data_IF_203573613654
#
_entry.id   IF_203573613654
#
_cell.length_a   1.000
_cell.length_b   1.000
_cell.length_c   1.000
_cell.angle_alpha   90.00
_cell.angle_beta   90.00
_cell.angle_gamma   90.00
#
_symmetry.space_group_name_H-M   'P 1'
#
loop_
_entity.id
_entity.type
_entity.pdbx_description
1 polymer ?
#
# COMPACT_ATOMS: atom_id res chain seq x y z
N UNK A 1 -40.18 5.99 29.28
CA UNK A 1 -40.83 6.98 29.25
C UNK A 1 -40.27 7.87 30.51
N UNK A 2 -39.13 8.45 30.40
CA UNK A 2 -38.30 8.92 31.63
C UNK A 2 -38.61 10.45 32.23
N UNK A 3 -40.01 10.70 31.93
CA UNK A 3 -40.66 12.29 32.01
C UNK A 3 -42.12 11.42 33.08
N UNK A 4 -42.08 11.78 34.06
CA UNK A 4 -43.41 11.88 34.61
C UNK A 4 -44.55 13.39 34.66
N UNK A 5 -45.46 12.91 34.34
CA UNK A 5 -46.57 14.12 34.01
C UNK A 5 -47.18 13.75 33.18
N UNK A 6 -48.25 15.23 32.33
CA UNK A 6 -48.73 14.78 31.29
C UNK A 6 -47.47 15.10 30.13
N UNK A 7 -48.37 13.95 28.95
CA UNK A 7 -46.96 14.03 27.65
C UNK A 7 -47.79 13.64 26.45
N UNK A 8 -47.13 14.20 25.57
CA UNK A 8 -47.20 14.22 24.05
C UNK A 8 -46.53 14.03 23.08
N UNK A 9 -47.02 12.95 22.17
CA UNK A 9 -45.79 12.68 20.96
C UNK A 9 -46.04 13.59 19.97
N UNK A 10 -45.62 14.33 19.11
CA UNK A 10 -45.32 14.78 18.40
C UNK A 10 -44.62 14.97 16.97
N UNK A 11 -45.16 14.44 15.91
CA UNK A 11 -44.47 14.29 14.55
C UNK A 11 -44.51 15.33 13.19
N UNK A 12 -45.33 16.04 13.17
CA UNK A 12 -45.88 17.03 12.77
C UNK A 12 -45.88 18.09 13.35
N UNK A 13 -45.95 19.69 12.50
CA UNK A 13 -46.27 20.92 12.76
C UNK A 13 -47.81 20.96 13.38
N UNK A 14 -48.17 20.03 12.34
CA UNK A 14 -50.06 20.09 12.42
C UNK A 14 -50.89 19.65 13.47
N UNK A 15 -49.92 18.38 14.04
CA UNK A 15 -50.08 17.97 15.35
C UNK A 15 -49.48 19.01 16.25
N UNK A 16 -48.47 19.62 16.31
CA UNK A 16 -48.51 20.73 17.09
C UNK A 16 -49.37 21.62 17.26
N UNK A 17 -49.52 22.02 16.36
CA UNK A 17 -50.74 23.48 16.32
C UNK A 17 -52.07 22.73 16.97
N UNK A 18 -52.35 21.45 16.85
CA UNK A 18 -53.48 21.35 17.60
C UNK A 18 -53.89 20.97 18.95
N UNK A 19 -52.47 21.05 19.90
CA UNK A 19 -52.17 21.10 21.18
C UNK A 19 -52.39 22.47 21.48
N UNK A 20 -53.63 22.47 22.75
CA UNK A 20 -53.50 23.58 23.76
C UNK A 20 -52.93 23.40 25.09
N UNK A 21 -51.91 23.78 25.23
CA UNK A 21 -51.26 23.76 26.84
C UNK A 21 -51.28 25.25 27.21
N UNK A 22 -52.88 25.76 27.40
CA UNK A 22 -52.59 27.41 27.64
C UNK A 22 -52.71 27.16 29.51
N UNK A 23 -51.92 27.87 30.04
CA UNK A 23 -51.61 28.16 31.48
C UNK A 23 -50.69 27.01 32.42
N UNK A 24 -49.89 26.55 31.12
CA UNK A 24 -48.90 25.13 31.43
C UNK A 24 -47.94 25.76 31.03
N UNK A 25 -46.32 25.21 31.43
CA UNK A 25 -44.95 25.62 30.45
C UNK A 25 -44.46 24.70 30.26
N UNK A 26 -44.66 24.74 28.98
CA UNK A 26 -44.45 23.16 27.63
C UNK A 26 -42.80 22.78 28.16
N UNK A 27 -42.65 21.36 28.33
CA UNK A 27 -41.01 21.12 27.73
C UNK A 27 -41.17 20.32 26.80
N UNK A 28 -40.11 20.80 25.48
CA UNK A 28 -40.07 20.56 24.57
C UNK A 28 -38.73 19.63 24.49
N UNK A 29 -38.64 18.29 24.13
CA UNK A 29 -37.92 17.42 23.87
C UNK A 29 -37.54 16.92 22.32
N UNK A 30 -36.75 16.78 21.50
CA UNK A 30 -36.37 15.79 20.40
C UNK A 30 -36.05 14.37 20.88
N UNK A 31 -36.59 13.64 19.26
CA UNK A 31 -35.48 12.31 19.40
C UNK A 31 -33.96 12.41 18.86
N UNK A 32 -33.29 11.96 19.76
CA UNK A 32 -31.74 11.90 18.79
C UNK A 32 -31.54 12.49 17.66
N UNK A 33 -32.27 11.36 16.75
CA UNK A 33 -32.47 11.22 15.75
C UNK A 33 -33.23 11.93 14.77
N UNK A 34 -34.26 12.82 15.61
CA UNK A 34 -35.38 13.79 14.54
C UNK A 34 -34.50 14.62 13.40
N UNK A 35 -36.01 15.02 12.22
CA UNK A 35 -35.11 15.74 11.24
C UNK A 35 -35.21 17.27 12.20
N UNK A 36 -33.91 17.72 12.15
CA UNK A 36 -33.51 19.03 12.12
C UNK A 36 -34.47 20.09 11.82
N UNK A 37 -34.86 19.46 10.33
CA UNK A 37 -35.70 20.75 9.43
C UNK A 37 -37.30 21.22 10.20
N UNK A 38 -37.93 19.66 10.43
CA UNK A 38 -38.82 19.28 11.15
C UNK A 38 -39.04 20.07 12.50
N UNK A 39 -37.88 20.11 13.32
CA UNK A 39 -37.75 20.69 14.62
C UNK A 39 -37.28 21.92 14.86
N UNK A 40 -36.50 22.40 14.06
CA UNK A 40 -36.76 23.84 13.74
C UNK A 40 -38.37 24.31 13.59
N UNK A 41 -38.91 23.84 12.66
CA UNK A 41 -40.70 24.57 12.60
C UNK A 41 -41.01 24.64 13.88
N UNK A 42 -40.92 23.02 14.41
CA UNK A 42 -42.24 23.25 16.11
C UNK A 42 -41.03 23.65 17.03
N UNK A 43 -39.91 24.01 17.18
CA UNK A 43 -39.19 24.79 18.10
C UNK A 43 -39.37 26.22 18.04
N UNK A 44 -40.26 26.99 16.58
CA UNK A 44 -39.75 28.47 16.31
C UNK A 44 -41.64 28.68 16.27
N UNK A 45 -42.39 27.98 16.59
CA UNK A 45 -43.81 27.68 16.98
C UNK A 45 -44.08 27.38 18.23
N UNK A 46 -43.55 27.06 19.32
CA UNK A 46 -43.58 26.93 20.51
C UNK A 46 -43.16 28.66 20.65
N UNK A 47 -42.15 28.74 20.28
CA UNK A 47 -41.20 29.66 21.02
C UNK A 47 -42.51 31.44 20.96
N UNK A 48 -42.69 31.15 19.68
CA UNK A 48 -44.18 32.38 19.20
C UNK A 48 -45.74 32.10 20.42
N UNK A 49 -45.95 31.09 20.89
CA UNK A 49 -47.26 31.03 21.66
C UNK A 49 -46.75 30.99 22.89
N UNK A 50 -45.78 30.41 23.80
CA UNK A 50 -46.08 29.54 24.90
C UNK A 50 -44.37 30.39 25.28
N UNK A 51 -44.84 31.76 25.44
CA UNK A 51 -43.34 32.60 26.21
C UNK A 51 -42.15 32.03 27.34
N UNK A 52 -43.30 30.95 27.86
CA UNK A 52 -41.72 30.33 28.94
C UNK A 52 -41.42 29.12 28.56
N UNK A 53 -41.78 28.34 27.42
CA UNK A 53 -41.34 27.27 27.19
C UNK A 53 -39.91 26.84 27.25
N UNK A 54 -39.60 25.85 27.84
CA UNK A 54 -37.93 24.97 28.15
C UNK A 54 -38.43 24.24 26.90
N UNK A 55 -37.34 24.02 26.33
CA UNK A 55 -36.91 23.55 24.74
C UNK A 55 -35.61 23.02 24.91
N UNK A 56 -35.64 21.43 25.03
CA UNK A 56 -34.17 20.93 24.83
C UNK A 56 -33.81 20.50 23.83
N UNK A 57 -32.71 20.80 23.31
CA UNK A 57 -32.29 20.75 22.00
C UNK A 57 -31.25 19.57 21.95
N UNK A 58 -32.29 17.98 22.08
CA UNK A 58 -31.98 16.79 22.32
C UNK A 58 -31.49 16.47 21.29
N UNK A 59 -31.22 16.70 20.24
CA UNK A 59 -31.24 16.63 18.43
C UNK A 59 -29.36 16.60 18.60
N UNK A 60 -28.76 15.05 18.22
CA UNK A 60 -27.48 14.87 18.44
C UNK A 60 -26.81 15.32 17.56
N UNK A 61 -25.50 16.54 17.40
CA UNK A 61 -24.49 16.76 16.91
C UNK A 61 -23.51 16.33 16.53
N UNK A 62 -23.22 14.91 17.31
CA UNK A 62 -22.56 13.96 16.75
C UNK A 62 -22.70 13.27 15.15
N UNK A 63 -24.13 13.29 14.67
CA UNK A 63 -24.13 12.61 13.27
C UNK A 63 -23.51 13.37 12.33
N UNK A 64 -23.69 15.43 12.34
CA UNK A 64 -22.84 16.04 11.43
C UNK A 64 -21.78 16.12 11.37
N UNK A 65 -20.70 15.92 12.86
CA UNK A 65 -19.52 15.84 12.80
C UNK A 65 -18.67 14.71 11.90
N UNK A 66 -19.72 13.87 12.45
CA UNK A 66 -19.10 12.13 11.73
C UNK A 66 -19.29 12.41 10.68
N UNK A 67 -20.33 12.97 9.93
CA UNK A 67 -20.54 12.86 8.30
C UNK A 67 -19.41 14.16 7.83
N UNK A 68 -19.09 14.63 8.24
CA UNK A 68 -18.55 15.71 8.15
C UNK A 68 -16.55 15.37 7.78
N UNK A 69 -16.09 14.31 8.89
CA UNK A 69 -15.11 13.71 9.21
C UNK A 69 -15.01 12.83 8.15
N UNK A 70 -16.51 11.72 8.03
CA UNK A 70 -16.26 11.04 7.01
C UNK A 70 -16.07 11.56 5.49
N UNK A 71 -16.82 12.30 4.96
CA UNK A 71 -16.59 13.46 4.03
C UNK A 71 -15.16 13.69 3.39
N UNK A 72 -14.55 14.24 4.95
CA UNK A 72 -12.87 14.63 4.50
C UNK A 72 -12.33 13.34 4.33
N UNK A 73 -12.50 12.53 4.71
CA UNK A 73 -11.24 11.20 4.72
C UNK A 73 -11.79 10.67 3.20
N UNK A 74 -12.88 10.56 2.91
CA UNK A 74 -13.35 10.15 1.54
C UNK A 74 -12.73 10.93 0.53
N UNK A 75 -12.52 12.46 0.68
CA UNK A 75 -11.87 13.31 -0.09
C UNK A 75 -10.43 13.29 -0.21
N UNK A 76 -9.88 12.48 0.80
CA UNK A 76 -8.32 12.47 0.79
C UNK A 76 -7.94 10.60 0.62
N UNK A 77 -8.26 10.40 0.19
CA UNK A 77 -9.01 8.78 -0.26
C UNK A 77 -8.78 8.34 -1.63
N UNK A 78 -8.04 7.31 -2.05
CA UNK A 78 -8.41 6.89 -3.51
C UNK A 78 -9.52 5.75 -3.48
N UNK A 79 -10.08 5.46 -2.10
CA UNK A 79 -10.80 4.48 -2.04
C UNK A 79 -11.22 4.40 -0.56
N UNK A 80 -12.87 3.95 -0.12
CA UNK A 80 -13.56 4.42 0.63
C UNK A 80 -14.02 3.32 1.25
N UNK A 81 -14.63 2.63 2.35
CA UNK A 81 -15.14 1.94 2.78
C UNK A 81 -16.14 2.23 4.10
N UNK A 82 -17.62 2.08 3.82
CA UNK A 82 -18.51 2.09 4.69
C UNK A 82 -18.96 0.57 5.80
N UNK A 83 -18.19 1.03 6.80
CA UNK A 83 -18.95 -0.28 7.27
C UNK A 83 -20.21 -0.24 8.52
N UNK A 84 -21.33 -0.87 8.11
CA UNK A 84 -22.70 -0.61 8.95
C UNK A 84 -23.99 -1.53 7.78
N UNK A 85 -25.09 -1.72 9.02
CA UNK A 85 -26.21 -2.49 8.33
C UNK A 85 -26.79 -1.15 7.34
N UNK A 86 -27.27 -2.04 5.63
CA UNK A 86 -27.64 -1.48 4.94
C UNK A 86 -28.92 -1.39 5.14
N UNK A 87 -29.82 -1.81 5.95
CA UNK A 87 -31.17 -0.97 6.45
C UNK A 87 -31.19 0.43 7.27
N UNK A 88 -29.70 0.67 7.75
CA UNK A 88 -29.16 1.78 8.71
C UNK A 88 -29.49 3.05 7.88
N UNK A 89 -30.45 4.00 8.23
CA UNK A 89 -30.57 4.81 7.67
C UNK A 89 -29.38 6.46 7.51
N UNK A 90 -28.89 6.29 8.67
CA UNK A 90 -27.48 6.57 9.06
C UNK A 90 -26.09 6.37 8.30
N UNK A 91 -25.94 5.31 8.04
CA UNK A 91 -25.31 3.98 7.71
C UNK A 91 -25.36 4.54 6.01
N UNK A 92 -26.93 3.92 5.39
CA UNK A 92 -26.74 4.77 3.82
C UNK A 92 -26.41 5.65 3.53
N UNK A 93 -26.74 7.25 4.45
CA UNK A 93 -26.67 8.51 3.97
C UNK A 93 -24.83 8.44 4.12
N UNK A 94 -24.37 7.93 5.05
CA UNK A 94 -23.17 8.05 5.31
C UNK A 94 -22.28 7.73 4.34
N UNK A 95 -22.74 6.49 3.17
CA UNK A 95 -22.42 6.04 2.09
C UNK A 95 -22.54 6.65 0.88
N UNK A 96 -23.83 7.33 0.79
CA UNK A 96 -23.92 8.12 -0.43
C UNK A 96 -23.17 9.07 -0.42
N UNK A 97 -22.70 10.00 0.87
CA UNK A 97 -22.31 10.98 1.20
C UNK A 97 -20.80 10.45 0.97
N UNK A 98 -20.24 9.47 1.13
CA UNK A 98 -18.85 9.37 0.84
C UNK A 98 -18.58 8.92 -0.29
N UNK A 99 -19.55 8.28 -1.22
CA UNK A 99 -19.64 8.34 -2.71
C UNK A 99 -19.66 9.28 -3.86
N UNK A 100 -20.25 10.46 -3.26
CA UNK A 100 -19.95 11.24 -4.00
C UNK A 100 -19.52 12.45 -4.37
N UNK A 101 -18.09 11.91 -3.35
CA UNK A 101 -16.84 12.86 -3.05
C UNK A 101 -16.00 11.42 -3.76
N UNK A 102 -15.82 10.08 -3.59
CA UNK A 102 -14.99 9.04 -3.45
C UNK A 102 -15.64 7.89 -4.69
N UNK A 103 -15.53 8.17 -5.69
CA UNK A 103 -16.82 6.96 -6.33
C UNK A 103 -16.53 5.61 -6.21
N UNK A 104 -15.27 5.42 -5.65
CA UNK A 104 -14.87 4.06 -5.48
C UNK A 104 -14.86 3.86 -3.95
N UNK A 105 -16.61 3.86 -3.43
CA UNK A 105 -16.98 3.74 -2.16
C UNK A 105 -17.53 2.78 -1.95
N UNK A 106 -17.65 1.43 -1.09
CA UNK A 106 -18.01 0.32 -0.81
C UNK A 106 -18.85 0.21 0.64
N UNK A 107 -19.77 -0.58 0.70
CA UNK A 107 -20.91 -0.54 1.59
C UNK A 107 -20.45 -1.95 2.20
N UNK A 108 -19.84 -2.33 3.39
CA UNK A 108 -20.19 -3.86 3.65
C UNK A 108 -20.66 -3.70 5.31
N UNK A 109 -20.96 -4.95 5.32
CA UNK A 109 -21.85 -5.01 6.80
C UNK A 109 -20.93 -6.18 7.89
N UNK A 110 -19.68 -6.82 7.33
CA UNK A 110 -19.10 -7.39 7.92
C UNK A 110 -17.31 -7.35 6.94
N UNK A 111 -16.40 -7.93 7.11
CA UNK A 111 -15.28 -7.85 6.90
C UNK A 111 -15.42 -9.43 5.84
N UNK A 112 -16.00 -10.25 6.08
CA UNK A 112 -16.43 -11.35 4.71
C UNK A 112 -16.77 -11.04 3.36
N UNK A 113 -17.38 -9.82 3.33
CA UNK A 113 -17.55 -8.97 2.22
C UNK A 113 -16.59 -7.94 1.30
N UNK A 114 -15.78 -7.93 1.93
CA UNK A 114 -14.58 -6.86 1.50
C UNK A 114 -13.68 -7.97 0.34
N UNK A 115 -13.77 -7.51 -0.67
CA UNK A 115 -13.13 -8.10 -1.94
C UNK A 115 -11.78 -7.21 -2.18
N UNK A 116 -10.34 -7.60 -1.24
CA UNK A 116 -9.59 -6.91 -1.25
C UNK A 116 -9.12 -6.60 -3.07
N UNK A 117 -9.23 -7.36 -3.83
CA UNK A 117 -9.20 -7.55 -5.48
C UNK A 117 -9.29 -5.70 -5.88
N UNK A 118 -10.82 -5.47 -5.21
CA UNK A 118 -11.60 -3.89 -5.53
C UNK A 118 -10.54 -2.96 -5.32
N UNK A 119 -9.85 -3.08 -4.53
CA UNK A 119 -8.47 -1.67 -3.66
C UNK A 119 -7.34 -1.76 -4.70
N UNK A 120 -6.92 -2.57 -5.54
CA UNK A 120 -5.88 -2.67 -6.58
C UNK A 120 -5.25 -1.36 -6.90
N UNK A 121 -4.29 -0.80 -6.65
CA UNK A 121 -3.70 0.46 -7.33
C UNK A 121 -4.38 1.40 -6.33
N UNK A 122 -5.08 1.39 -5.57
CA UNK A 122 -5.31 2.40 -4.52
C UNK A 122 -4.03 2.97 -3.61
N UNK A 123 -3.74 3.97 -3.22
CA UNK A 123 -2.63 4.30 -2.51
C UNK A 123 -2.86 4.63 -1.19
N UNK A 124 -4.50 5.06 -1.15
CA UNK A 124 -4.93 5.32 0.37
C UNK A 124 -6.79 4.64 0.21
N UNK A 125 -6.78 3.92 1.17
CA UNK A 125 -8.01 3.84 1.45
C UNK A 125 -8.68 3.76 2.84
N UNK A 126 -9.94 4.69 2.88
CA UNK A 126 -10.13 5.64 3.99
C UNK A 126 -11.16 4.23 4.76
N UNK A 127 -11.26 4.11 5.81
CA UNK A 127 -12.18 3.70 6.64
C UNK A 127 -13.48 4.18 7.64
N UNK A 128 -14.47 3.86 7.08
CA UNK A 128 -15.38 4.38 8.34
C UNK A 128 -16.57 3.79 8.58
N UNK A 129 -17.43 3.90 9.62
CA UNK A 129 -18.37 3.01 10.55
C UNK A 129 -19.59 4.45 10.60
N UNK A 130 -21.02 3.24 10.49
CA UNK A 130 -21.85 3.76 10.98
C UNK A 130 -22.07 3.59 12.61
N UNK A 131 -22.66 4.72 12.96
CA UNK A 131 -23.12 4.73 14.80
C UNK A 131 -23.07 3.49 15.47
N UNK A 132 -24.40 2.90 14.72
CA UNK A 132 -24.53 1.73 15.45
C UNK A 132 -23.79 0.30 15.10
N UNK A 133 -22.08 0.55 14.30
CA UNK A 133 -21.82 -1.02 14.36
C UNK A 133 -20.81 -1.12 15.16
N UNK A 134 -20.96 -2.52 15.67
CA UNK A 134 -19.94 -2.91 16.95
C UNK A 134 -18.38 -2.74 16.38
N UNK A 135 -17.40 -2.34 17.09
CA UNK A 135 -16.09 -2.47 17.20
C UNK A 135 -15.36 -3.82 16.54
N UNK A 136 -15.58 -4.29 17.18
CA UNK A 136 -15.41 -6.24 16.21
C UNK A 136 -15.30 -5.87 15.12
N UNK A 137 -16.66 -5.32 14.84
CA UNK A 137 -16.70 -5.78 12.85
C UNK A 137 -15.59 -4.63 12.52
N UNK A 138 -15.56 -3.65 13.47
CA UNK A 138 -14.63 -2.48 12.52
C UNK A 138 -12.98 -3.09 12.57
N UNK A 139 -12.83 -3.91 13.48
CA UNK A 139 -11.47 -4.62 13.81
C UNK A 139 -10.77 -5.43 12.79
N UNK A 140 -12.14 -6.15 13.00
CA UNK A 140 -11.70 -7.29 11.13
C UNK A 140 -11.76 -6.99 9.61
N UNK A 141 -12.25 -5.66 9.99
CA UNK A 141 -12.02 -4.64 8.49
C UNK A 141 -11.06 -4.48 8.55
N UNK A 142 -10.55 -3.71 9.41
CA UNK A 142 -9.30 -3.21 9.26
C UNK A 142 -7.75 -4.26 9.66
N UNK A 143 -8.29 -4.92 10.16
CA UNK A 143 -7.31 -6.01 9.92
C UNK A 143 -6.97 -7.34 8.09
N UNK A 144 -8.29 -7.06 7.73
CA UNK A 144 -8.38 -7.74 5.98
C UNK A 144 -7.78 -6.88 5.45
N UNK A 145 -8.05 -5.44 5.81
CA UNK A 145 -6.99 -4.43 5.15
C UNK A 145 -5.87 -4.37 5.19
N UNK A 146 -4.98 -4.42 6.41
CA UNK A 146 -3.96 -4.70 6.59
C UNK A 146 -2.92 -5.88 6.09
N UNK A 147 -3.57 -6.60 6.09
CA UNK A 147 -3.10 -8.06 6.10
C UNK A 147 -2.63 -7.49 4.38
N UNK A 148 -3.36 -7.65 3.53
CA UNK A 148 -3.73 -7.01 2.26
C UNK A 148 -2.31 -6.19 1.82
N UNK A 149 -2.46 -4.63 2.54
CA UNK A 149 -1.35 -4.16 2.61
C UNK A 149 -0.43 -4.66 2.58
N UNK A 150 0.00 -5.58 3.52
CA UNK A 150 1.38 -6.36 3.79
C UNK A 150 1.55 -7.29 2.46
N UNK A 151 0.38 -7.93 1.91
CA UNK A 151 0.72 -8.89 1.22
C UNK A 151 0.91 -7.95 -0.58
N UNK A 152 0.65 -6.71 0.02
CA UNK A 152 0.96 -5.75 -1.50
C UNK A 152 2.09 -5.45 -1.34
N UNK A 153 2.77 -4.63 -0.58
CA UNK A 153 3.90 -4.01 -0.22
C UNK A 153 5.24 -5.70 -0.25
N UNK A 154 4.71 -6.99 0.49
CA UNK A 154 5.74 -8.28 0.04
C UNK A 154 5.62 -9.03 -1.58
N UNK A 155 4.53 -8.12 -2.07
CA UNK A 155 4.75 -8.41 -3.58
C UNK A 155 5.18 -7.63 -4.69
N UNK A 156 5.48 -5.91 -3.59
CA UNK A 156 6.12 -4.88 -4.79
C UNK A 156 7.69 -5.38 -3.85
N UNK A 157 8.35 -6.53 -4.39
CA UNK A 157 9.69 -6.23 -4.94
C UNK A 157 10.53 -5.08 -4.34
N UNK A 158 11.09 -4.64 -3.24
CA UNK A 158 11.86 -3.74 -3.04
C UNK A 158 13.26 -3.47 -3.81
N UNK A 159 13.81 -3.50 -4.52
CA UNK A 159 15.24 -3.63 -5.02
C UNK A 159 16.31 -3.03 -3.76
N UNK A 160 16.76 -3.57 -3.32
CA UNK A 160 17.93 -3.08 -2.60
C UNK A 160 19.26 -3.31 -2.87
N UNK A 161 20.21 -1.81 -2.48
CA UNK A 161 21.59 -2.09 -3.17
C UNK A 161 22.04 -2.92 -1.98
N UNK A 162 22.89 -3.71 -2.84
CA UNK A 162 23.55 -5.13 -2.28
C UNK A 162 22.64 -6.22 -2.62
N UNK A 163 21.68 -6.76 -3.15
CA UNK A 163 21.04 -7.67 -3.61
C UNK A 163 21.00 -8.36 -4.79
N UNK A 164 21.74 -9.79 -4.95
CA UNK A 164 21.42 -10.26 -6.29
C UNK A 164 20.28 -10.78 -6.79
N UNK A 165 19.58 -10.25 -8.04
CA UNK A 165 18.21 -10.38 -8.61
C UNK A 165 18.12 -10.63 -10.02
N UNK A 166 17.78 -11.50 -10.40
CA UNK A 166 17.86 -11.82 -12.00
C UNK A 166 16.84 -11.18 -12.60
N UNK A 167 17.48 -10.56 -13.83
CA UNK A 167 16.68 -9.45 -15.11
C UNK A 167 16.67 -10.00 -16.37
N UNK A 168 15.83 -10.01 -16.60
CA UNK A 168 15.22 -10.10 -18.27
C UNK A 168 15.84 -8.97 -19.39
N UNK A 169 16.56 -9.04 -19.74
CA UNK A 169 17.14 -8.07 -20.98
C UNK A 169 16.15 -7.76 -22.37
N UNK A 170 16.10 -6.52 -22.31
CA UNK A 170 15.23 -6.19 -23.25
C UNK A 170 15.89 -5.14 -24.24
N UNK A 171 16.77 -4.55 -23.91
CA UNK A 171 17.77 -3.37 -24.67
C UNK A 171 18.86 -4.37 -24.66
N UNK A 172 19.82 -4.26 -25.61
CA UNK A 172 21.20 -4.05 -25.84
C UNK A 172 21.89 -3.73 -26.58
N UNK A 173 22.79 -2.54 -26.15
CA UNK A 173 23.14 -1.65 -27.28
C UNK A 173 24.90 -2.22 -26.76
N UNK A 174 25.99 -0.83 -27.76
CA UNK A 174 27.32 -1.38 -27.56
C UNK A 174 27.97 -1.08 -26.47
N UNK A 175 27.32 -0.30 -25.38
CA UNK A 175 28.09 0.09 -24.63
C UNK A 175 27.11 -0.09 -22.84
N UNK A 176 25.66 -0.51 -22.96
CA UNK A 176 24.81 -0.33 -21.92
C UNK A 176 23.93 -2.02 -22.29
N UNK A 177 23.67 -2.46 -21.60
CA UNK A 177 22.26 -3.94 -21.54
C UNK A 177 21.13 -3.19 -20.53
N UNK A 178 20.41 -3.22 -20.93
CA UNK A 178 19.03 -3.18 -19.62
C UNK A 178 17.94 -4.13 -19.73
N UNK A 179 18.30 -4.37 -18.46
CA UNK A 179 17.38 -5.36 -17.94
C UNK A 179 16.64 -5.32 -17.13
N UNK A 180 14.88 -5.52 -17.37
CA UNK A 180 13.63 -5.16 -16.50
C UNK A 180 14.33 -6.65 -15.12
N UNK A 181 14.22 -5.75 -14.22
CA UNK A 181 14.07 -6.40 -12.43
C UNK A 181 13.45 -6.42 -11.70
N UNK A 182 11.97 -6.47 -12.89
CA UNK A 182 10.45 -6.60 -11.98
C UNK A 182 10.52 -5.13 -11.26
N UNK A 183 9.42 -4.92 -10.52
CA UNK A 183 8.88 -3.86 -9.63
C UNK A 183 9.20 -3.23 -10.11
N UNK A 184 9.23 -2.84 -11.48
CA UNK A 184 9.17 -1.08 -12.36
C UNK A 184 10.72 -0.53 -12.36
N UNK A 185 11.80 -1.06 -11.88
CA UNK A 185 13.12 -1.29 -11.97
C UNK A 185 13.65 -1.34 -13.12
N UNK A 186 14.89 -0.62 -14.04
CA UNK A 186 15.05 -0.78 -14.87
C UNK A 186 16.80 -1.06 -14.51
N UNK A 187 17.34 -2.14 -14.31
CA UNK A 187 18.64 -2.38 -14.33
C UNK A 187 19.71 -2.42 -15.64
N UNK A 188 20.57 -1.19 -15.52
CA UNK A 188 21.33 -0.71 -16.14
C UNK A 188 22.82 -1.35 -16.04
N UNK A 189 23.36 -2.32 -17.08
CA UNK A 189 24.59 -3.13 -16.90
C UNK A 189 25.82 -2.07 -18.24
N UNK A 190 26.53 -1.77 -17.69
CA UNK A 190 27.26 -1.22 -18.29
C UNK A 190 28.39 -2.31 -18.81
N UNK A 191 29.01 -2.16 -19.89
CA UNK A 191 30.73 -2.72 -20.76
C UNK A 191 31.09 -3.16 -19.16
N UNK A 192 31.65 -2.21 -18.40
CA UNK A 192 32.99 -2.62 -17.44
C UNK A 192 32.20 -3.10 -16.28
N UNK A 193 31.04 -3.31 -16.30
CA UNK A 193 30.17 -4.55 -15.40
C UNK A 193 30.04 -5.52 -15.57
N UNK A 194 30.35 -6.21 -17.13
CA UNK A 194 29.87 -7.65 -17.38
C UNK A 194 31.42 -7.84 -18.22
N UNK A 195 32.64 -7.52 -18.15
CA UNK A 195 33.55 -7.84 -19.09
C UNK A 195 34.77 -7.22 -18.81
N UNK A 196 36.04 -7.62 -18.44
CA UNK A 196 37.38 -7.13 -18.50
C UNK A 196 38.16 -7.28 -19.89
N UNK A 197 37.81 -7.71 -20.67
CA UNK A 197 38.05 -7.27 -22.20
C UNK A 197 37.33 -6.04 -22.92
N UNK A 198 38.05 -5.24 -23.43
CA UNK A 198 37.98 -4.01 -24.19
C UNK A 198 37.25 -4.94 -25.40
N UNK A 199 37.49 -5.76 -26.39
CA UNK A 199 37.35 -6.27 -27.45
C UNK A 199 36.03 -7.03 -27.63
N UNK A 200 35.72 -7.55 -26.42
CA UNK A 200 34.05 -8.52 -26.18
C UNK A 200 32.73 -7.06 -26.66
N UNK A 201 32.08 -7.70 -27.36
CA UNK A 201 31.16 -6.78 -28.23
C UNK A 201 29.77 -7.55 -27.07
N UNK A 202 28.80 -6.90 -27.12
CA UNK A 202 27.77 -6.65 -26.17
C UNK A 202 26.84 -7.85 -27.14
N UNK A 203 26.25 -7.10 -27.69
CA UNK A 203 25.18 -7.67 -28.95
C UNK A 203 26.00 -9.54 -29.58
N UNK A 204 26.96 -9.69 -29.41
CA UNK A 204 27.64 -11.40 -29.13
C UNK A 204 27.27 -12.18 -28.15
N UNK A 205 27.28 -11.10 -26.82
CA UNK A 205 27.34 -11.59 -25.23
C UNK A 205 25.70 -12.33 -25.28
N UNK A 206 25.01 -11.13 -25.34
CA UNK A 206 23.52 -11.33 -24.89
C UNK A 206 23.16 -10.86 -25.89
N UNK A 207 21.24 -11.51 -25.72
CA UNK A 207 20.34 -11.71 -26.70
C UNK A 207 18.99 -11.00 -25.78
N UNK A 208 17.98 -10.30 -26.60
CA UNK A 208 16.43 -9.50 -26.21
C UNK A 208 16.49 -11.12 -26.07
N UNK A 209 15.33 -10.87 -24.23
CA UNK A 209 14.77 -12.12 -23.59
C UNK A 209 15.95 -13.01 -22.85
N UNK A 210 16.85 -12.74 -22.90
CA UNK A 210 18.02 -13.50 -22.10
C UNK A 210 17.96 -13.10 -20.10
N UNK A 211 17.54 -13.98 -19.82
CA UNK A 211 17.82 -14.16 -18.15
C UNK A 211 19.50 -13.99 -17.69
N UNK A 212 19.36 -12.79 -16.75
CA UNK A 212 20.51 -12.24 -16.06
C UNK A 212 21.15 -12.38 -14.93
N UNK A 213 21.46 -13.08 -14.11
CA UNK A 213 22.13 -12.57 -12.44
C UNK A 213 22.65 -11.53 -12.38
N UNK A 214 22.57 -10.57 -11.54
CA UNK A 214 23.18 -9.24 -11.42
C UNK A 214 22.89 -8.63 -9.93
N UNK A 215 23.74 -7.96 -10.11
CA UNK A 215 23.98 -7.50 -7.77
C UNK A 215 23.66 -6.13 -8.64
N UNK A 216 23.24 -5.82 -7.43
CA UNK A 216 22.29 -4.19 -7.24
C UNK A 216 23.32 -3.57 -6.74
N UNK A 217 24.36 -2.51 -7.56
CA UNK A 217 25.10 -1.40 -6.84
C UNK A 217 24.53 -0.22 -6.57
N UNK A 218 23.83 0.15 -6.96
CA UNK A 218 22.54 1.60 -6.44
C UNK A 218 21.60 1.40 -7.25
N UNK A 219 20.86 1.96 -6.20
CA UNK A 219 19.60 2.45 -6.74
C UNK A 219 18.85 3.96 -6.75
N UNK A 220 18.44 4.53 -8.08
CA UNK A 220 18.06 5.48 -8.02
C UNK A 220 16.59 5.75 -8.17
N UNK A 221 16.12 6.14 -7.24
CA UNK A 221 14.06 5.30 -6.49
C UNK A 221 13.54 6.87 -7.84
N UNK A 222 14.26 7.89 -7.85
CA UNK A 222 13.43 9.01 -8.46
C UNK A 222 13.38 8.59 -9.97
N UNK A 223 14.19 7.78 -10.55
CA UNK A 223 13.98 7.82 -11.90
C UNK A 223 13.33 6.30 -12.41
N UNK A 224 13.57 5.06 -11.24
CA UNK A 224 13.12 3.82 -12.04
C UNK A 224 14.53 3.16 -11.95
N UNK A 225 15.94 3.53 -12.13
CA UNK A 225 16.78 2.99 -12.70
C UNK A 225 17.44 2.33 -11.51
N UNK A 226 18.66 1.81 -11.72
CA UNK A 226 19.38 0.91 -10.72
C UNK A 226 20.75 0.24 -11.65
N UNK A 227 21.71 0.58 -10.90
CA UNK A 227 22.88 0.12 -11.61
C UNK A 227 23.45 -1.22 -11.08
N UNK A 228 23.90 -1.64 -11.87
CA UNK A 228 23.99 -2.95 -11.42
C UNK A 228 25.02 -3.88 -11.95
N UNK A 229 25.82 -5.08 -11.16
CA UNK A 229 27.10 -5.54 -12.10
C UNK A 229 26.76 -7.43 -12.09
N UNK A 230 27.19 -7.89 -13.24
CA UNK A 230 27.19 -9.36 -13.87
C UNK A 230 28.34 -9.63 -13.37
N UNK A 231 29.99 -9.04 -12.99
CA UNK A 231 31.24 -9.03 -12.38
C UNK A 231 31.32 -9.55 -10.66
N UNK A 232 30.42 -9.12 -10.26
CA UNK A 232 30.38 -9.61 -8.60
C UNK A 232 29.84 -10.57 -8.71
N UNK A 233 28.45 -10.73 -9.48
CA UNK A 233 28.04 -12.62 -9.29
C UNK A 233 28.65 -13.26 -9.96
N UNK A 234 29.38 -12.96 -10.70
CA UNK A 234 30.10 -14.17 -11.86
C UNK A 234 31.56 -14.36 -10.55
N UNK A 235 32.24 -13.41 -9.96
CA UNK A 235 33.53 -13.29 -8.44
C UNK A 235 32.51 -14.02 -7.82
N UNK A 236 31.67 -14.14 -6.63
CA UNK A 236 30.82 -14.61 -5.80
C UNK A 236 30.99 -16.35 -6.36
N UNK A 237 30.51 -16.61 -7.74
CA UNK A 237 29.95 -17.82 -8.20
C UNK A 237 31.31 -18.74 -8.50
N UNK A 238 32.01 -17.91 -8.80
CA UNK A 238 33.75 -18.20 -9.28
C UNK A 238 34.35 -18.76 -8.03
N UNK A 239 34.16 -18.17 -6.87
CA UNK A 239 34.77 -18.47 -5.34
C UNK A 239 33.70 -20.03 -4.43
N UNK A 240 33.06 -20.28 -5.58
CA UNK A 240 31.99 -21.68 -5.02
C UNK A 240 32.40 -22.33 -6.16
N UNK A 241 32.53 -22.55 -7.44
CA UNK A 241 32.95 -23.59 -8.29
C UNK A 241 34.41 -23.51 -8.14
N UNK A 242 35.78 -22.85 -7.65
CA UNK A 242 36.86 -23.19 -6.66
C UNK A 242 37.22 -23.79 -5.83
N UNK A 243 35.90 -23.72 -4.82
CA UNK A 243 36.01 -24.03 -3.67
C UNK A 243 35.19 -26.03 -3.91
N UNK A 244 34.55 -26.21 -4.49
CA UNK A 244 33.82 -27.33 -4.55
C UNK A 244 34.71 -28.01 -5.58
N UNK A 245 35.48 -27.46 -6.51
CA UNK A 245 36.45 -28.42 -7.20
C UNK A 245 37.58 -28.22 -6.55
N UNK A 246 37.93 -27.97 -5.46
CA UNK A 246 39.33 -28.14 -4.33
C UNK A 246 38.67 -29.54 -3.68
N UNK A 247 37.16 -29.44 -3.25
CA UNK A 247 36.60 -29.84 -2.50
C UNK A 247 36.65 -31.81 -3.27
N UNK A 248 36.09 -31.45 -4.42
CA UNK A 248 36.02 -32.83 -5.43
C UNK A 248 38.08 -33.40 -5.68
N UNK A 249 38.78 -32.17 -5.20
CA UNK A 249 39.92 -32.65 -6.05
C UNK A 249 39.96 -32.58 -7.67
N UNK A 250 39.47 -32.03 -8.30
CA UNK A 250 39.31 -31.40 -9.64
C UNK A 250 40.82 -30.56 -10.47
N UNK A 251 41.16 -31.45 -11.51
CA UNK A 251 41.95 -30.85 -11.82
C UNK A 251 41.55 -29.09 -12.73
N UNK A 252 41.56 -28.19 -12.64
CA UNK A 252 41.45 -26.90 -13.28
C UNK A 252 42.56 -26.43 -14.10
N UNK A 253 41.60 -25.85 -15.28
CA UNK A 253 42.81 -25.43 -16.26
C UNK A 253 43.02 -23.67 -16.22
N UNK A 254 43.66 -22.71 -16.39
CA UNK A 254 43.68 -21.65 -16.45
C UNK A 254 45.29 -21.41 -17.36
N UNK A 255 44.94 -19.49 -17.53
CA UNK A 255 45.80 -19.43 -18.56
C UNK A 255 46.77 -18.50 -17.43
N UNK A 256 47.95 -18.13 -17.90
CA UNK A 256 49.02 -17.74 -17.50
C UNK A 256 48.90 -16.20 -17.39
N UNK A 257 48.52 -15.45 -16.87
CA UNK A 257 48.53 -13.79 -16.92
C UNK A 257 50.08 -13.31 -17.05
N UNK A 258 50.33 -13.38 -15.80
CA UNK A 258 51.54 -12.56 -15.30
C UNK A 258 52.71 -13.53 -14.70
N UNK A 259 53.81 -12.98 -14.69
CA UNK A 259 55.08 -13.75 -14.17
C UNK A 259 55.43 -12.56 -13.03
N UNK A 260 55.76 -13.44 -11.70
CA UNK A 260 56.09 -11.72 -10.85
C UNK A 260 57.00 -12.99 -9.84
N UNK A 261 58.02 -12.27 -9.17
CA UNK A 261 59.09 -12.79 -8.31
C UNK A 261 59.10 -14.03 -7.14
N UNK A 262 59.26 -15.44 -7.74
CA UNK A 262 58.72 -16.15 -6.68
C UNK A 262 57.83 -17.43 -7.62
N UNK A 263 57.13 -16.83 -8.38
CA UNK A 263 55.94 -17.77 -9.08
C UNK A 263 55.00 -17.11 -10.16
N UNK A 264 54.28 -17.62 -10.92
CA UNK A 264 53.07 -16.98 -11.68
C UNK A 264 51.65 -16.85 -11.60
N UNK A 265 51.13 -15.54 -12.28
CA UNK A 265 49.72 -15.55 -11.62
C UNK A 265 49.18 -16.40 -12.77
N UNK A 266 48.22 -17.05 -12.18
CA UNK A 266 47.15 -17.80 -13.45
C UNK A 266 45.42 -17.20 -13.30
N UNK A 267 45.11 -16.87 -14.32
CA UNK A 267 43.54 -16.80 -14.33
C UNK A 267 42.70 -18.24 -14.74
N UNK A 268 41.97 -18.63 -13.59
CA UNK A 268 41.08 -19.39 -13.66
C UNK A 268 39.83 -19.24 -13.34
N UNK A 269 38.80 -19.82 -14.04
CA UNK A 269 37.26 -19.02 -14.25
C UNK A 269 37.50 -17.55 -13.62
N UNK A 270 38.20 -16.51 -14.40
CA UNK A 270 38.14 -15.39 -13.40
C UNK A 270 38.74 -14.85 -12.33
N UNK A 271 39.13 -15.82 -11.25
CA UNK A 271 39.84 -15.62 -10.68
C UNK A 271 41.75 -15.38 -10.67
N UNK A 272 42.39 -14.79 -9.68
CA UNK A 272 43.87 -15.14 -9.83
C UNK A 272 44.27 -15.70 -8.96
N UNK A 273 44.74 -16.90 -9.31
CA UNK A 273 45.16 -17.83 -8.60
C UNK A 273 46.99 -17.65 -8.72
N UNK A 274 47.52 -17.42 -7.83
CA UNK A 274 49.11 -17.37 -7.67
C UNK A 274 49.90 -18.85 -7.34
N UNK A 275 50.68 -19.53 -8.35
CA UNK A 275 51.37 -20.60 -8.36
C UNK A 275 53.05 -20.19 -7.85
N UNK A 276 53.42 -20.70 -6.72
CA UNK A 276 54.34 -20.47 -6.42
C UNK A 276 55.57 -21.49 -7.23
N UNK A 277 57.03 -20.46 -7.77
CA UNK A 277 57.69 -21.39 -8.90
C UNK A 277 57.85 -22.51 -8.44
N UNK A 278 57.81 -23.34 -6.99
CA UNK A 278 58.24 -24.64 -7.06
C UNK A 278 56.97 -25.81 -7.69
N UNK A 279 55.74 -25.01 -7.77
CA UNK A 279 55.00 -26.06 -8.17
C UNK A 279 54.76 -25.98 -9.62
N UNK A 280 55.50 -24.77 -10.22
CA UNK A 280 55.12 -24.20 -11.60
C UNK A 280 55.49 -25.78 -12.42
N UNK A 281 56.69 -26.19 -12.46
CA UNK A 281 57.40 -27.07 -12.98
C UNK A 281 58.05 -26.80 -13.95
N UNK A 282 58.16 -25.42 -14.26
CA UNK A 282 59.10 -24.58 -15.07
C UNK A 282 60.81 -24.22 -14.23
N UNK A 283 61.52 -24.88 -14.78
CA UNK A 283 62.86 -24.74 -14.07
C UNK A 283 63.23 -23.76 -14.73
#
# INVERSE_FOLDING_TARGET
SYAYGQKQIISSLEEAESIDLLGKIPILCAQTTQNLVQFIKIKNFFKKLYTNAKIFDTICNITEKRQNEAIKLASESDAMIVIGGRGSSNTVKLYTLCREVCPHTVLVESAEEIMPEEFFGAKTVGITAGASTPDGIILEVIKVMENFSQMLEGSLKTLHTGETVTGTVYTVSDSEIKLDLGAKFTGVLTKEQITDDPTAKLTEMFKLGDEVEVFVIRVEDGKGLATVSKKRVDADNSWVVLKDAYDAGAVLSGKVTSVVKGGVIVSVDGNRVFVPASQTGIA
#
